data_IF_462043138147
#
_entry.id   IF_462043138147
#
_cell.length_a   1.000
_cell.length_b   1.000
_cell.length_c   1.000
_cell.angle_alpha   90.00
_cell.angle_beta   90.00
_cell.angle_gamma   90.00
#
_symmetry.space_group_name_H-M   'P 1'
#
loop_
_entity.id
_entity.type
_entity.pdbx_description
1 polymer ?
#
# COMPACT_ATOMS: atom_id res chain seq x y z
N UNK A 1 -2.39 -11.07 2.14
CA UNK A 1 -2.64 -9.84 2.84
C UNK A 1 -2.50 -9.48 3.97
N UNK A 2 -2.13 -8.19 4.23
CA UNK A 2 -2.34 -7.45 5.88
C UNK A 2 -3.24 -7.49 5.98
N UNK A 3 -3.91 -7.68 7.19
CA UNK A 3 -5.14 -7.32 8.72
C UNK A 3 -4.23 -6.47 9.27
N UNK A 4 -5.53 -5.43 9.35
CA UNK A 4 -5.72 -4.43 10.78
C UNK A 4 -6.77 -4.67 11.65
N UNK A 5 -6.08 -4.71 12.93
CA UNK A 5 -7.10 -5.18 13.99
C UNK A 5 -6.33 -4.37 15.51
N UNK A 6 -7.48 -3.97 16.38
CA UNK A 6 -6.72 -3.89 17.64
C UNK A 6 -5.67 -2.91 17.22
N UNK A 7 -5.46 -2.24 16.73
CA UNK A 7 -3.93 -1.23 16.95
C UNK A 7 -2.56 -2.33 16.23
N UNK A 8 -3.05 -3.38 15.93
CA UNK A 8 -1.97 -3.94 14.83
C UNK A 8 -2.14 -4.44 13.41
N UNK A 9 -0.86 -4.43 12.29
CA UNK A 9 -0.64 -4.86 11.34
C UNK A 9 -0.31 -6.30 11.31
N UNK A 10 -0.97 -6.97 10.96
CA UNK A 10 -0.52 -8.59 11.01
C UNK A 10 -0.11 -8.32 9.24
N UNK A 11 1.22 -9.14 9.15
CA UNK A 11 1.75 -9.61 7.90
C UNK A 11 2.09 -10.66 7.76
N UNK A 12 1.43 -11.38 6.57
CA UNK A 12 1.56 -13.25 6.75
C UNK A 12 2.82 -13.56 6.21
N UNK A 13 3.47 -14.49 6.86
CA UNK A 13 4.61 -14.71 6.43
C UNK A 13 5.17 -15.00 5.00
N UNK A 14 6.21 -14.44 4.13
CA UNK A 14 6.41 -15.03 2.76
C UNK A 14 6.78 -16.17 2.63
N UNK A 15 6.06 -16.69 1.49
CA UNK A 15 6.52 -18.34 0.60
C UNK A 15 7.97 -18.13 0.22
N UNK A 16 8.77 -17.28 -0.34
CA UNK A 16 10.08 -17.51 -0.63
C UNK A 16 10.64 -15.73 -0.30
N UNK A 17 12.06 -15.87 -0.41
CA UNK A 17 13.16 -14.87 -0.10
C UNK A 17 12.88 -13.60 -1.19
N UNK A 18 12.24 -13.96 -2.38
CA UNK A 18 12.27 -12.81 -3.79
C UNK A 18 10.25 -12.58 -2.98
N UNK A 19 9.41 -13.34 -2.34
CA UNK A 19 8.10 -13.05 -2.56
C UNK A 19 7.96 -12.12 -1.37
N UNK A 20 9.50 -11.72 0.18
CA UNK A 20 9.50 -11.13 0.87
C UNK A 20 9.79 -9.59 0.08
N UNK A 21 10.68 -9.29 -0.89
CA UNK A 21 11.16 -8.51 -1.29
C UNK A 21 9.94 -8.07 -2.19
N UNK A 22 9.10 -8.63 -2.81
CA UNK A 22 7.71 -8.18 -3.89
C UNK A 22 6.60 -7.71 -2.61
N UNK A 23 6.52 -8.00 -1.66
CA UNK A 23 5.61 -7.55 -0.52
C UNK A 23 6.30 -6.28 0.34
N UNK A 24 5.98 -4.97 -0.38
CA UNK A 24 5.93 -3.60 0.36
C UNK A 24 5.11 -3.12 1.00
N UNK A 25 5.94 -2.39 2.13
CA UNK A 25 4.62 -1.97 3.13
C UNK A 25 4.75 -0.27 3.51
N UNK A 26 4.10 0.59 2.95
CA UNK A 26 4.31 2.03 3.05
C UNK A 26 3.30 2.31 4.22
N UNK A 27 3.84 3.28 5.18
CA UNK A 27 3.00 3.54 6.65
C UNK A 27 2.70 5.15 6.25
N UNK A 28 2.12 5.46 6.02
CA UNK A 28 1.58 7.05 6.03
C UNK A 28 0.91 7.74 7.16
N UNK A 29 1.07 9.20 7.72
CA UNK A 29 0.11 9.79 8.76
C UNK A 29 -0.94 10.39 8.35
N UNK A 30 -1.62 11.17 9.25
CA UNK A 30 -2.64 11.63 8.71
C UNK A 30 -2.75 12.80 8.09
N UNK A 31 -1.99 13.09 6.95
CA UNK A 31 -0.92 14.40 6.39
C UNK A 31 -0.87 13.91 5.08
N UNK A 32 -0.62 12.44 5.16
CA UNK A 32 -0.51 11.75 4.03
C UNK A 32 1.30 11.73 3.86
N UNK A 33 1.91 12.36 4.72
CA UNK A 33 3.20 11.69 4.97
C UNK A 33 3.50 10.31 4.87
N UNK A 34 4.97 9.92 4.34
CA UNK A 34 5.50 8.60 4.78
C UNK A 34 6.20 8.73 5.59
N UNK A 35 5.77 7.83 6.39
CA UNK A 35 6.54 7.69 7.95
C UNK A 35 7.47 6.36 8.26
N UNK A 36 7.21 5.57 7.71
CA UNK A 36 7.59 4.16 7.69
C UNK A 36 7.38 3.40 6.99
N UNK A 37 8.44 2.83 6.32
CA UNK A 37 8.75 1.48 4.93
C UNK A 37 9.42 0.76 6.16
N UNK A 38 8.30 -0.55 5.11
CA UNK A 38 9.31 -2.12 5.72
C UNK A 38 8.59 -3.20 4.35
N UNK A 39 9.11 -4.40 4.49
CA UNK A 39 9.18 -5.60 3.65
C UNK A 39 8.02 -6.75 4.40
N UNK A 40 7.64 -7.80 3.79
CA UNK A 40 7.24 -8.88 4.67
C UNK A 40 8.43 -10.05 4.86
N UNK A 41 8.30 -10.51 5.97
CA UNK A 41 9.50 -11.37 6.52
C UNK A 41 9.08 -13.18 6.25
N UNK A 42 9.72 -14.02 5.95
CA UNK A 42 9.79 -15.46 6.10
C UNK A 42 8.58 -15.83 6.90
N UNK A 43 8.96 -15.23 8.25
CA UNK A 43 7.96 -15.19 9.22
C UNK A 43 6.79 -14.85 9.60
N UNK A 44 5.42 -14.83 9.66
CA UNK A 44 4.87 -13.90 10.39
C UNK A 44 5.14 -13.17 10.88
N UNK A 45 4.39 -11.11 10.85
CA UNK A 45 5.06 -10.04 11.96
C UNK A 45 3.51 -9.69 11.87
N UNK A 46 3.82 -9.18 13.70
CA UNK A 46 2.89 -8.69 14.00
C UNK A 46 3.65 -7.28 14.56
N UNK A 47 2.53 -6.25 13.97
CA UNK A 47 3.49 -4.75 14.08
C UNK A 47 2.45 -3.63 14.76
N UNK A 48 2.95 -3.39 16.17
CA UNK A 48 2.28 -2.09 16.52
C UNK A 48 1.83 -1.01 15.90
N UNK A 49 0.73 -0.56 15.66
CA UNK A 49 0.34 0.56 15.57
C UNK A 49 1.14 1.74 16.25
N UNK A 50 2.05 2.55 15.45
CA UNK A 50 2.55 3.62 16.13
C UNK A 50 1.57 5.10 16.50
N UNK A 51 1.66 6.01 17.76
CA UNK A 51 1.25 7.20 17.28
C UNK A 51 1.30 8.01 16.07
N UNK A 52 0.50 8.34 15.77
CA UNK A 52 0.66 9.46 14.12
C UNK A 52 0.64 8.77 12.94
N UNK A 53 0.67 7.28 13.12
CA UNK A 53 -0.14 6.49 11.91
C UNK A 53 -1.39 6.45 11.71
N UNK A 54 -1.81 6.13 10.04
CA UNK A 54 -3.44 6.85 9.87
C UNK A 54 -3.40 5.71 8.59
N UNK A 55 -2.78 5.16 7.73
CA UNK A 55 -2.42 4.59 6.53
C UNK A 55 -1.59 3.59 6.43
N UNK A 56 -1.92 2.64 5.80
CA UNK A 56 -1.09 1.89 4.80
C UNK A 56 -1.22 1.07 3.56
N UNK A 57 -0.26 1.46 2.95
CA UNK A 57 -0.61 0.71 1.49
C UNK A 57 0.07 -0.06 1.15
N UNK A 58 0.11 -1.19 1.39
CA UNK A 58 0.52 -2.72 0.36
C UNK A 58 0.63 -3.33 -0.51
N UNK A 59 1.96 -2.99 -1.58
CA UNK A 59 1.79 -3.26 -2.75
C UNK A 59 2.98 -4.60 -2.84
N UNK A 60 1.97 -5.24 -3.99
CA UNK A 60 2.52 -7.05 -4.27
C UNK A 60 3.02 -7.01 -5.48
N UNK A 61 3.98 -7.29 -5.83
CA UNK A 61 4.96 -7.15 -7.52
C UNK A 61 4.78 -8.85 -7.91
N UNK A 62 3.82 -9.32 -8.66
CA UNK A 62 3.81 -10.34 -9.21
C UNK A 62 5.42 -10.63 -9.88
N UNK A 63 5.83 -12.13 -10.46
CA UNK A 63 6.95 -11.94 -11.66
C UNK A 63 6.69 -11.76 -13.17
N UNK A 64 5.70 -11.30 -13.26
CA UNK A 64 5.00 -10.63 -14.53
C UNK A 64 5.42 -8.99 -14.82
N UNK A 65 5.70 -8.64 -13.53
CA UNK A 65 5.77 -7.13 -12.89
C UNK A 65 4.14 -6.57 -13.16
N UNK A 66 3.48 -7.38 -12.11
CA UNK A 66 2.14 -6.77 -12.33
C UNK A 66 1.63 -6.57 -10.84
N UNK A 67 1.56 -5.24 -10.42
CA UNK A 67 1.45 -4.55 -9.25
C UNK A 67 -0.22 -4.49 -8.71
N UNK A 68 0.07 -5.44 -7.23
CA UNK A 68 -1.70 -5.33 -6.41
C UNK A 68 -0.88 -4.17 -5.40
N UNK A 69 -2.01 -3.68 -5.51
CA UNK A 69 -2.08 -2.60 -4.48
C UNK A 69 -3.25 -2.22 -3.56
N UNK A 70 -3.27 -2.01 -2.16
CA UNK A 70 -4.04 -2.19 -1.08
C UNK A 70 -3.86 -0.90 -0.41
N UNK A 71 -4.70 0.03 -0.28
CA UNK A 71 -4.56 1.00 1.25
C UNK A 71 -5.76 0.37 1.93
N UNK A 72 -4.80 0.64 3.51
CA UNK A 72 -6.05 0.70 4.48
C UNK A 72 -5.67 1.77 5.18
N UNK A 73 -7.12 2.17 5.19
CA UNK A 73 -7.21 3.07 6.69
C UNK A 73 -6.87 2.30 8.39
N UNK A 74 -5.92 2.72 9.55
CA UNK A 74 -5.64 1.94 9.86
C UNK A 74 -6.49 1.96 11.72
N UNK A 75 -7.10 3.12 11.65
CA UNK A 75 -8.03 3.53 12.53
C UNK A 75 -9.38 2.37 12.52
N UNK A 76 -9.74 2.27 11.35
CA UNK A 76 -10.76 0.90 10.90
C UNK A 76 -11.06 0.16 10.43
N UNK A 77 -9.75 -0.25 9.90
CA UNK A 77 -9.68 -1.29 8.47
C UNK A 77 -10.18 -1.34 7.61
N UNK A 78 -10.78 -0.22 7.13
CA UNK A 78 -11.71 0.15 5.52
C UNK A 78 -10.21 0.09 4.55
N UNK A 79 -10.87 -0.41 3.53
CA UNK A 79 -9.40 -0.44 2.45
C UNK A 79 -10.07 -0.51 1.38
N UNK A 80 -9.08 -0.23 0.29
CA UNK A 80 -9.40 -0.11 -1.55
C UNK A 80 -8.14 -1.51 -1.85
N UNK A 81 -8.38 -1.67 -3.01
CA UNK A 81 -7.56 -2.26 -4.04
C UNK A 81 -7.33 -2.00 -5.73
N UNK A 82 -6.27 -2.26 -5.80
CA UNK A 82 -6.16 -1.34 -7.42
C UNK A 82 -5.49 -2.53 -7.77
N UNK A 83 -5.30 -2.63 -9.17
CA UNK A 83 -4.09 -3.67 -10.24
C UNK A 83 -3.85 -3.19 -10.98
N UNK A 84 -2.29 -3.54 -11.64
CA UNK A 84 -2.22 -3.00 -12.70
C UNK A 84 -2.67 -3.70 -14.04
N UNK A 85 -3.16 -5.15 -13.26
CA UNK A 85 -4.16 -6.14 -14.65
C UNK A 85 -5.39 -5.70 -14.85
N UNK A 86 -6.14 -4.65 -13.86
CA UNK A 86 -7.43 -3.92 -14.01
C UNK A 86 -7.27 -3.23 -14.74
N UNK A 87 -6.05 -2.51 -15.04
CA UNK A 87 -6.06 -1.36 -15.60
C UNK A 87 -6.42 -0.07 -15.20
N UNK A 88 -7.26 0.60 -14.01
CA UNK A 88 -8.16 1.36 -13.56
C UNK A 88 -7.28 2.78 -14.29
N UNK A 89 -8.70 3.40 -14.43
CA UNK A 89 -8.09 5.02 -14.93
C UNK A 89 -7.53 5.85 -13.42
N UNK A 90 -6.53 7.10 -13.54
CA UNK A 90 -6.07 8.00 -12.73
C UNK A 90 -7.43 8.67 -11.93
N UNK A 91 -8.54 8.87 -12.36
CA UNK A 91 -9.45 9.16 -12.01
C UNK A 91 -10.38 8.35 -10.57
N UNK A 92 -10.49 6.83 -11.67
CA UNK A 92 -11.19 6.22 -10.51
C UNK A 92 -10.27 5.80 -9.61
N UNK A 93 -8.75 5.94 -9.55
CA UNK A 93 -8.11 5.55 -8.36
C UNK A 93 -8.18 6.87 -7.51
N UNK A 94 -8.09 8.37 -7.86
CA UNK A 94 -8.37 9.42 -7.22
C UNK A 94 -9.67 8.91 -6.61
N UNK A 95 -11.18 8.98 -7.03
CA UNK A 95 -12.02 9.32 -6.47
C UNK A 95 -12.59 8.09 -5.85
N UNK A 96 -11.94 6.68 -5.93
CA UNK A 96 -11.96 5.70 -4.91
C UNK A 96 -11.41 5.88 -3.70
N UNK A 97 -10.22 6.28 -4.00
CA UNK A 97 -9.25 6.75 -2.57
C UNK A 97 -9.97 7.85 -1.78
N UNK A 98 -10.46 9.35 -2.44
CA UNK A 98 -10.96 10.29 -1.81
C UNK A 98 -12.51 10.07 -1.06
N UNK A 99 -13.09 8.99 -1.41
CA UNK A 99 -14.06 7.79 -0.60
C UNK A 99 -13.52 7.58 0.20
N UNK A 100 -12.76 7.06 0.40
CA UNK A 100 -11.78 6.20 1.80
C UNK A 100 -11.10 7.24 2.23
N UNK A 101 -11.28 9.00 2.00
CA UNK A 101 -10.71 9.93 2.79
C UNK A 101 -9.04 10.08 2.73
N UNK A 102 -8.51 9.23 1.93
CA UNK A 102 -7.17 8.70 1.59
C UNK A 102 -6.35 10.51 1.75
N UNK A 103 -5.66 10.65 1.98
CA UNK A 103 -4.98 12.20 1.65
C UNK A 103 -3.95 11.95 0.41
N UNK A 104 -3.48 13.17 -0.15
CA UNK A 104 -2.46 13.81 -1.26
C UNK A 104 -1.49 12.56 -1.67
N UNK A 105 -0.86 12.53 -0.27
CA UNK A 105 0.27 11.40 -0.64
C UNK A 105 -0.07 10.19 -0.54
N UNK A 106 -0.95 9.48 0.05
CA UNK A 106 -1.21 8.40 -0.23
C UNK A 106 -1.85 8.05 -1.34
N UNK A 107 -2.18 8.46 -2.19
CA UNK A 107 -3.04 8.48 -3.35
C UNK A 107 -1.91 8.88 -4.30
N UNK A 108 -0.79 9.89 -4.42
CA UNK A 108 0.05 9.89 -5.16
C UNK A 108 1.08 8.64 -5.03
N UNK A 109 1.38 7.89 -3.73
CA UNK A 109 1.76 6.52 -3.63
C UNK A 109 1.46 5.71 -4.99
N UNK A 110 0.27 5.67 -4.40
CA UNK A 110 -0.78 4.45 -5.62
C UNK A 110 -0.49 4.75 -6.64
N UNK A 111 -0.99 5.87 -7.59
CA UNK A 111 -0.52 6.21 -8.79
C UNK A 111 1.05 5.50 -9.53
N UNK A 112 1.64 6.04 -8.57
CA UNK A 112 3.09 5.67 -8.31
C UNK A 112 3.40 4.48 -8.78
N UNK A 113 2.65 3.72 -8.12
CA UNK A 113 2.77 1.93 -7.75
C UNK A 113 2.12 1.36 -8.87
N UNK A 114 0.94 1.80 -9.47
CA UNK A 114 -0.09 1.36 -10.69
C UNK A 114 0.23 1.71 -11.87
N UNK A 115 1.16 3.22 -12.41
CA UNK A 115 1.37 3.37 -13.83
C UNK A 115 2.68 3.51 -13.81
N UNK A 116 3.16 3.00 -12.94
CA UNK A 116 4.81 3.32 -13.39
C UNK A 116 5.12 4.49 -14.21
N UNK A 117 5.08 5.61 -13.02
CA UNK A 117 5.48 7.29 -13.99
C UNK A 117 7.07 6.77 -14.38
N UNK A 118 6.98 6.46 -15.39
CA UNK A 118 8.25 6.53 -16.42
C UNK A 118 8.68 8.50 -16.46
N UNK A 119 9.13 8.61 -15.23
CA UNK A 119 9.71 9.77 -14.89
C UNK A 119 10.66 10.74 -16.06
N UNK A 120 11.27 9.50 -16.58
CA UNK A 120 12.09 9.91 -17.77
C UNK A 120 11.04 10.52 -19.37
N UNK A 121 9.46 10.24 -18.92
CA UNK A 121 8.74 10.98 -20.12
C UNK A 121 8.04 12.22 -19.95
N UNK A 122 8.32 13.12 -18.85
CA UNK A 122 7.72 14.07 -18.42
C UNK A 122 8.72 15.33 -17.97
N UNK A 123 9.55 15.31 -18.43
CA UNK A 123 11.18 16.55 -18.97
C UNK A 123 11.25 16.95 -20.28
#
# INVERSE_FOLDING_TARGET
MPRVSGGVIVVPGASSRRTCLDNEYYVFDGEGREVEYFTAAKRPQVIEVRRGWAWLVHVYTTTRNNAYVTVIRLRDGRSASFSTVRQPTCEEVRERLEELGAPQGVVERVLHELYILDLDEVL
#
